data_IF_008959433737
#
_entry.id   IF_008959433737
#
_cell.length_a   1.000
_cell.length_b   1.000
_cell.length_c   1.000
_cell.angle_alpha   90.00
_cell.angle_beta   90.00
_cell.angle_gamma   90.00
#
_symmetry.space_group_name_H-M   'P 1'
#
loop_
_entity.id
_entity.type
_entity.pdbx_description
1 polymer ?
#
# COMPACT_ATOMS: atom_id res chain seq x y z
N UNK A 1 -19.94 3.22 34.03
CA UNK A 1 -20.47 2.28 32.58
C UNK A 1 -21.59 3.65 32.11
N UNK A 2 -22.12 4.35 32.67
CA UNK A 2 -23.42 5.06 31.22
C UNK A 2 -22.09 6.18 30.50
N UNK A 3 -21.11 6.71 31.79
CA UNK A 3 -20.36 7.84 31.35
C UNK A 3 -19.51 7.27 30.23
N UNK A 4 -18.79 6.01 29.69
CA UNK A 4 -18.21 5.54 29.11
C UNK A 4 -18.79 5.22 27.52
N UNK A 5 -20.05 4.63 27.81
CA UNK A 5 -21.00 4.45 26.15
C UNK A 5 -21.09 6.06 25.93
N UNK A 6 -21.66 6.68 26.45
CA UNK A 6 -21.54 8.52 26.33
C UNK A 6 -20.83 8.76 25.63
N UNK A 7 -19.06 8.62 25.75
CA UNK A 7 -17.81 9.22 24.89
C UNK A 7 -17.57 8.53 23.81
N UNK A 8 -18.11 6.78 24.35
CA UNK A 8 -18.22 6.14 23.08
C UNK A 8 -18.75 6.53 21.56
N UNK A 9 -20.13 6.74 22.08
CA UNK A 9 -21.39 7.16 20.91
C UNK A 9 -20.65 8.62 20.48
N UNK A 10 -20.35 9.72 21.02
CA UNK A 10 -19.78 10.73 21.17
C UNK A 10 -18.71 11.03 19.76
N UNK A 11 -17.35 10.04 20.50
CA UNK A 11 -16.14 9.60 19.59
C UNK A 11 -16.94 9.03 18.14
N UNK A 12 -17.43 7.96 18.07
CA UNK A 12 -17.81 7.52 16.84
C UNK A 12 -18.66 7.91 16.17
N UNK A 13 -20.09 8.67 16.60
CA UNK A 13 -20.34 9.88 15.60
C UNK A 13 -19.75 10.73 15.49
N UNK A 14 -18.49 11.69 15.84
CA UNK A 14 -17.33 11.91 14.92
C UNK A 14 -16.45 11.63 14.49
N UNK A 15 -15.97 10.58 14.39
CA UNK A 15 -15.32 9.42 13.66
C UNK A 15 -16.36 9.64 11.84
N UNK A 16 -17.59 8.77 12.48
CA UNK A 16 -18.19 8.94 11.20
C UNK A 16 -18.55 10.57 10.31
N UNK A 17 -18.80 11.21 11.17
CA UNK A 17 -19.27 12.29 10.80
C UNK A 17 -17.63 13.00 9.61
N UNK A 18 -16.59 12.81 10.59
CA UNK A 18 -15.33 13.40 10.16
C UNK A 18 -14.90 12.55 8.69
N UNK A 19 -14.96 11.56 8.95
CA UNK A 19 -15.06 10.45 7.56
C UNK A 19 -15.89 10.15 6.22
N UNK A 20 -16.95 10.54 6.59
CA UNK A 20 -17.88 10.86 5.41
C UNK A 20 -17.87 12.07 4.80
N UNK A 21 -17.34 13.30 5.42
CA UNK A 21 -16.86 14.57 4.82
C UNK A 21 -15.27 15.00 4.08
N UNK A 22 -14.82 13.72 4.40
CA UNK A 22 -13.59 12.87 3.79
C UNK A 22 -13.53 12.17 2.73
N UNK A 23 -14.85 11.30 2.23
CA UNK A 23 -15.02 10.45 1.83
C UNK A 23 -15.45 11.42 0.65
N UNK A 24 -16.74 12.58 0.99
CA UNK A 24 -17.31 13.07 -0.21
C UNK A 24 -15.58 13.90 -0.73
N UNK A 25 -15.00 14.59 -0.36
CA UNK A 25 -13.86 15.27 -0.32
C UNK A 25 -13.08 14.39 -1.47
N UNK A 26 -12.51 13.69 -0.94
CA UNK A 26 -11.61 13.01 -1.58
C UNK A 26 -12.11 12.05 -3.15
N UNK A 27 -13.54 11.97 -3.32
CA UNK A 27 -14.10 11.66 -4.82
C UNK A 27 -14.77 12.98 -5.36
N UNK A 28 -14.45 13.99 -5.03
CA UNK A 28 -14.40 15.04 -5.49
C UNK A 28 -12.63 15.20 -6.23
N UNK A 29 -11.76 15.14 -5.76
CA UNK A 29 -10.24 14.64 -5.85
C UNK A 29 -10.41 14.19 -6.92
N UNK A 30 -10.59 12.70 -6.71
CA UNK A 30 -10.47 11.27 -7.35
C UNK A 30 -11.13 12.00 -8.92
N UNK A 31 -12.58 12.32 -9.03
CA UNK A 31 -12.89 12.58 -9.99
C UNK A 31 -12.40 13.88 -10.59
N UNK A 32 -11.94 14.65 -10.27
CA UNK A 32 -11.41 16.29 -11.04
C UNK A 32 -9.88 15.13 -11.38
N UNK A 33 -9.07 14.40 -10.52
CA UNK A 33 -7.83 13.87 -11.09
C UNK A 33 -8.24 13.06 -12.61
N UNK A 34 -8.88 12.36 -12.02
CA UNK A 34 -9.05 11.08 -13.32
C UNK A 34 -9.91 11.88 -14.80
N UNK A 35 -10.50 12.88 -14.54
CA UNK A 35 -11.06 13.82 -15.61
C UNK A 35 -10.40 14.79 -16.03
N UNK A 36 -8.95 15.11 -15.58
CA UNK A 36 -7.92 15.72 -16.07
C UNK A 36 -6.55 14.61 -16.79
N UNK A 37 -6.80 13.80 -16.83
CA UNK A 37 -6.30 12.50 -16.49
C UNK A 37 -6.71 11.72 -18.15
N UNK A 38 -8.09 11.64 -18.43
CA UNK A 38 -8.61 10.74 -19.50
C UNK A 38 -9.69 11.43 -20.35
N UNK A 39 -10.44 13.29 -20.20
CA UNK A 39 -10.94 13.34 -20.70
C UNK A 39 -11.39 13.38 -21.98
N UNK A 40 -10.24 13.04 -23.08
CA UNK A 40 -10.48 13.25 -24.00
C UNK A 40 -10.28 11.66 -24.92
N UNK A 41 -10.73 10.32 -24.08
CA UNK A 41 -10.37 9.13 -24.41
C UNK A 41 -11.84 8.43 -23.68
N UNK A 42 -12.41 9.04 -22.42
CA UNK A 42 -13.24 7.63 -22.00
C UNK A 42 -14.43 8.75 -21.78
N UNK A 43 -15.61 7.54 -21.67
CA UNK A 43 -17.31 8.50 -21.09
C UNK A 43 -16.96 8.70 -19.61
N UNK A 44 -17.64 10.20 -19.32
CA UNK A 44 -17.61 10.26 -18.10
C UNK A 44 -18.06 9.31 -16.80
N UNK A 45 -18.82 8.32 -17.29
CA UNK A 45 -19.16 7.17 -16.42
C UNK A 45 -18.47 6.54 -15.62
N UNK A 46 -17.30 5.53 -16.96
CA UNK A 46 -16.02 5.53 -16.48
C UNK A 46 -15.06 6.44 -16.01
N UNK A 47 -15.04 7.60 -16.26
CA UNK A 47 -14.05 8.04 -15.08
C UNK A 47 -14.63 8.46 -13.89
N UNK A 48 -16.04 8.26 -13.57
CA UNK A 48 -16.44 8.73 -12.25
C UNK A 48 -16.17 6.77 -11.70
N UNK A 49 -16.65 5.98 -12.62
CA UNK A 49 -15.88 4.42 -12.03
C UNK A 49 -14.62 4.32 -11.22
N UNK A 50 -13.88 4.87 -12.26
CA UNK A 50 -12.51 4.77 -11.98
C UNK A 50 -11.89 5.67 -10.37
N UNK A 51 -12.71 6.67 -10.46
CA UNK A 51 -12.50 7.53 -9.43
C UNK A 51 -13.29 6.64 -7.83
N UNK A 52 -14.45 6.06 -7.91
CA UNK A 52 -15.29 5.24 -6.99
C UNK A 52 -14.28 4.19 -7.15
N UNK A 53 -13.84 3.65 -8.04
CA UNK A 53 -12.35 2.03 -7.59
C UNK A 53 -11.40 2.64 -6.29
N UNK A 54 -10.97 3.78 -6.83
CA UNK A 54 -9.73 4.67 -6.08
C UNK A 54 -9.93 5.35 -5.14
N UNK A 55 -10.84 5.29 -4.56
CA UNK A 55 -11.72 6.14 -3.18
C UNK A 55 -11.26 5.22 -1.89
N UNK A 56 -11.40 4.03 -1.79
CA UNK A 56 -10.94 3.22 -0.80
C UNK A 56 -9.86 3.30 -0.49
N UNK A 57 -8.85 3.19 -1.77
CA UNK A 57 -7.39 3.87 -1.61
C UNK A 57 -6.83 4.73 -1.11
N UNK A 58 -7.61 5.81 -1.17
CA UNK A 58 -7.29 7.10 -1.06
C UNK A 58 -7.61 7.31 0.74
N UNK A 59 -9.41 7.06 0.98
CA UNK A 59 -9.48 7.04 2.07
C UNK A 59 -8.59 6.42 3.19
N UNK A 60 -8.46 5.25 3.09
CA UNK A 60 -7.11 4.33 3.83
C UNK A 60 -6.23 4.78 4.25
N UNK A 61 -5.18 5.52 3.01
CA UNK A 61 -3.55 6.18 3.23
C UNK A 61 -4.12 7.48 4.90
N UNK A 62 -5.05 8.00 4.54
CA UNK A 62 -5.31 9.13 5.69
C UNK A 62 -6.28 9.09 6.57
N UNK A 63 -6.87 7.64 6.54
CA UNK A 63 -7.37 7.18 8.08
C UNK A 63 -6.57 7.94 9.20
N UNK A 64 -5.12 8.00 9.71
CA UNK A 64 -5.10 8.05 10.64
C UNK A 64 -5.08 9.88 11.13
N UNK A 65 -4.77 10.60 9.60
CA UNK A 65 -5.24 12.45 10.13
C UNK A 65 -6.95 12.32 10.01
N UNK A 66 -8.22 11.52 9.82
CA UNK A 66 -9.28 11.38 10.09
C UNK A 66 -9.63 11.00 11.57
N UNK A 67 -8.65 10.14 11.82
CA UNK A 67 -8.56 9.52 14.12
C UNK A 67 -7.96 11.15 14.68
N UNK A 68 -7.23 11.38 13.95
CA UNK A 68 -6.88 13.12 14.60
C UNK A 68 -7.95 14.03 14.56
N UNK A 69 -8.18 13.96 13.60
CA UNK A 69 -9.41 15.42 13.41
C UNK A 69 -10.72 14.94 14.50
N UNK A 70 -11.32 13.65 14.08
CA UNK A 70 -12.54 13.21 14.76
C UNK A 70 -12.18 13.20 16.25
N UNK A 71 -11.18 13.12 16.87
CA UNK A 71 -10.59 13.08 17.79
C UNK A 71 -10.42 14.55 18.54
N UNK A 72 -10.12 15.33 17.86
CA UNK A 72 -9.87 16.80 18.26
C UNK A 72 -11.35 17.37 18.26
N UNK A 73 -12.46 17.23 17.56
CA UNK A 73 -13.23 17.41 17.66
C UNK A 73 -14.52 17.09 18.99
N UNK A 74 -14.01 15.73 19.01
CA UNK A 74 -15.02 15.43 20.59
C UNK A 74 -14.22 16.32 21.52
N UNK A 75 -12.50 15.93 21.85
CA UNK A 75 -12.34 16.74 23.00
C UNK A 75 -12.71 17.67 23.17
N UNK A 76 -12.54 18.64 22.03
CA UNK A 76 -12.90 20.41 22.08
C UNK A 76 -14.46 20.47 22.40
N UNK A 77 -15.31 19.67 21.68
CA UNK A 77 -16.85 19.52 22.05
C UNK A 77 -17.09 19.25 23.58
N UNK A 78 -16.15 18.47 24.25
CA UNK A 78 -16.37 18.00 25.41
C UNK A 78 -15.83 19.13 25.94
N UNK A 79 -14.81 20.04 25.86
CA UNK A 79 -14.57 20.97 26.47
C UNK A 79 -14.78 22.37 26.71
N UNK A 80 -15.37 22.65 25.58
CA UNK A 80 -16.61 23.79 25.23
C UNK A 80 -17.59 23.39 26.02
N UNK A 81 -18.26 22.12 26.11
CA UNK A 81 -19.48 22.04 26.85
C UNK A 81 -19.65 22.00 28.58
N UNK A 82 -18.10 22.16 28.97
CA UNK A 82 -17.60 22.05 30.08
C UNK A 82 -17.65 20.75 30.75
N UNK A 83 -18.08 20.00 29.79
CA UNK A 83 -18.25 18.14 30.32
C UNK A 83 -16.95 17.67 31.19
N UNK A 84 -16.05 17.86 30.80
CA UNK A 84 -14.68 17.81 31.24
C UNK A 84 -14.65 18.07 32.71
N UNK A 85 -15.28 19.43 33.21
CA UNK A 85 -15.11 19.86 34.35
C UNK A 85 -15.72 18.72 35.19
N UNK A 86 -17.21 18.54 34.58
CA UNK A 86 -18.01 17.37 35.25
C UNK A 86 -17.67 16.77 35.81
N UNK A 87 -16.61 15.67 34.27
CA UNK A 87 -16.05 14.57 34.86
C UNK A 87 -15.16 14.53 36.51
N UNK A 88 -14.27 15.45 35.83
CA UNK A 88 -13.38 15.59 37.24
C UNK A 88 -14.02 15.96 38.67
N UNK A 89 -14.77 16.79 38.43
CA UNK A 89 -15.64 17.06 39.77
C UNK A 89 -16.24 15.61 40.52
N UNK A 90 -16.68 14.62 39.45
CA UNK A 90 -16.96 13.19 39.48
C UNK A 90 -15.90 12.49 39.96
N UNK A 91 -15.11 13.04 40.39
CA UNK A 91 -13.51 12.39 40.83
C UNK A 91 -13.07 11.51 39.79
N UNK A 92 -13.22 11.39 38.62
CA UNK A 92 -12.38 10.58 37.83
C UNK A 92 -11.29 11.45 37.25
N UNK A 93 -10.13 10.94 36.65
CA UNK A 93 -9.04 11.38 36.25
C UNK A 93 -8.89 11.51 34.91
N UNK A 94 -8.11 12.14 34.46
CA UNK A 94 -8.31 12.43 32.63
C UNK A 94 -7.70 11.45 32.00
N UNK A 95 -7.23 10.41 32.54
CA UNK A 95 -6.50 8.97 31.61
C UNK A 95 -8.08 7.99 31.86
N UNK A 96 -8.86 8.35 32.87
CA UNK A 96 -9.92 7.48 32.83
C UNK A 96 -11.02 7.60 31.35
N UNK A 97 -11.05 9.28 31.17
CA UNK A 97 -11.56 9.65 29.81
C UNK A 97 -11.20 9.21 29.10
N UNK A 98 -9.89 9.06 28.51
CA UNK A 98 -9.16 8.55 27.36
C UNK A 98 -9.56 6.88 27.39
N UNK A 99 -9.48 6.34 28.19
CA UNK A 99 -9.72 4.90 27.93
C UNK A 99 -10.36 4.80 27.09
N UNK A 100 -11.59 5.14 26.71
CA UNK A 100 -12.80 4.65 25.53
C UNK A 100 -12.51 4.99 24.43
N UNK A 101 -12.12 6.84 24.19
CA UNK A 101 -11.46 6.81 23.11
C UNK A 101 -10.19 5.62 22.23
N UNK A 102 -9.53 5.92 23.49
CA UNK A 102 -8.26 4.90 23.03
C UNK A 102 -8.49 3.27 22.39
N UNK A 103 -9.40 2.79 23.15
CA UNK A 103 -10.35 1.33 22.70
C UNK A 103 -10.72 1.41 21.38
N UNK A 104 -11.09 2.30 21.43
CA UNK A 104 -12.26 2.91 19.53
C UNK A 104 -10.92 2.87 18.81
N UNK A 105 -10.09 4.18 19.00
CA UNK A 105 -9.05 4.43 18.01
C UNK A 105 -8.67 2.86 17.94
N UNK A 106 -7.68 2.55 18.73
CA UNK A 106 -7.15 1.05 18.61
C UNK A 106 -8.10 -0.31 17.87
N UNK A 107 -9.65 0.01 18.11
CA UNK A 107 -10.57 -1.49 17.10
C UNK A 107 -10.51 -0.73 15.64
N UNK A 108 -10.81 0.59 16.07
CA UNK A 108 -10.91 1.44 14.38
C UNK A 108 -9.43 0.48 13.27
N UNK A 109 -8.58 0.92 13.91
CA UNK A 109 -6.95 0.20 13.32
C UNK A 109 -7.40 -1.18 13.17
N UNK A 110 -7.93 -2.05 14.23
CA UNK A 110 -7.76 -3.36 14.21
C UNK A 110 -8.91 -3.72 12.82
N UNK A 111 -9.99 -2.89 12.69
CA UNK A 111 -10.92 -2.94 12.01
C UNK A 111 -10.23 -2.73 10.47
N UNK A 112 -9.27 -1.56 10.42
CA UNK A 112 -8.85 -1.18 9.16
C UNK A 112 -8.78 -2.01 8.72
N UNK A 113 -7.26 -2.96 9.41
CA UNK A 113 -6.54 -3.46 8.25
C UNK A 113 -7.63 -5.47 8.37
N UNK A 114 -8.25 -5.20 9.29
CA UNK A 114 -8.71 -7.05 9.05
C UNK A 114 -10.40 -6.53 7.95
N UNK A 115 -10.58 -5.45 7.70
CA UNK A 115 -11.59 -6.07 6.56
C UNK A 115 -11.58 -4.77 5.80
N UNK A 116 -11.02 -3.22 5.76
CA UNK A 116 -10.65 -2.30 4.87
C UNK A 116 -9.66 -2.54 4.16
N UNK A 117 -8.67 -2.76 4.95
CA UNK A 117 -7.53 -3.51 3.70
C UNK A 117 -7.74 -4.42 2.65
N UNK A 118 -8.20 -5.51 2.78
CA UNK A 118 -9.02 -6.33 1.70
C UNK A 118 -9.84 -5.71 0.24
N UNK A 119 -10.96 -4.80 1.02
CA UNK A 119 -11.44 -4.57 0.23
C UNK A 119 -10.85 -3.19 -0.81
N UNK A 120 -9.70 -2.58 -0.08
CA UNK A 120 -8.66 -1.35 -0.77
C UNK A 120 -7.72 -2.63 -1.59
N UNK A 121 -7.10 -3.25 -1.39
CA UNK A 121 -6.62 -4.66 -2.13
C UNK A 121 -7.51 -4.81 -3.23
N UNK A 122 -8.63 -4.83 -3.21
CA UNK A 122 -9.36 -5.81 -4.02
C UNK A 122 -10.04 -4.73 -5.21
N UNK A 123 -10.29 -3.30 -4.90
CA UNK A 123 -10.62 -2.59 -5.69
C UNK A 123 -8.98 -1.56 -6.15
N UNK A 124 -8.24 -1.19 -5.85
CA UNK A 124 -7.09 -0.90 -6.57
C UNK A 124 -6.33 -2.02 -7.58
N UNK A 125 -6.85 -2.97 -6.99
CA UNK A 125 -6.47 -4.06 -8.22
C UNK A 125 -7.30 -3.84 -9.16
N UNK A 126 -8.77 -4.08 -9.30
CA UNK A 126 -9.75 -3.64 -10.59
C UNK A 126 -9.31 -2.27 -11.03
N UNK A 127 -9.34 -1.09 -10.00
CA UNK A 127 -8.19 0.14 -10.80
C UNK A 127 -7.57 0.12 -11.42
N UNK A 128 -6.37 -0.97 -11.50
CA UNK A 128 -5.33 -0.94 -11.66
C UNK A 128 -5.65 -1.36 -13.19
N UNK A 129 -6.25 -2.58 -13.07
CA UNK A 129 -6.72 -3.46 -14.37
C UNK A 129 -7.58 -2.88 -15.19
N UNK A 130 -8.31 -1.67 -14.80
CA UNK A 130 -8.92 -0.96 -15.80
C UNK A 130 -8.74 -0.22 -16.36
N UNK A 131 -7.44 0.98 -15.69
CA UNK A 131 -7.05 1.58 -15.98
C UNK A 131 -5.47 1.02 -17.05
N UNK A 132 -4.82 -0.33 -17.17
CA UNK A 132 -3.86 -0.57 -17.96
C UNK A 132 -4.61 -0.65 -19.19
N UNK A 133 -5.92 -1.64 -19.54
CA UNK A 133 -6.68 -1.14 -20.37
C UNK A 133 -7.06 -0.42 -21.27
N UNK A 134 -7.10 0.82 -20.71
CA UNK A 134 -7.60 2.02 -21.00
C UNK A 134 -6.49 2.86 -21.35
N UNK A 135 -5.22 2.70 -21.07
CA UNK A 135 -3.83 3.29 -21.46
C UNK A 135 -2.86 2.77 -22.24
N UNK A 136 -2.76 1.58 -22.15
CA UNK A 136 -1.48 1.00 -22.37
C UNK A 136 -1.46 -0.13 -23.39
N UNK A 137 -3.23 -0.28 -24.10
CA UNK A 137 -2.58 -1.29 -25.55
C UNK A 137 -2.02 -2.42 -25.79
N UNK A 138 -0.77 -2.28 -25.09
CA UNK A 138 0.34 -3.71 -24.51
C UNK A 138 0.16 -4.03 -23.20
N UNK A 139 0.36 -5.31 -23.76
CA UNK A 139 -0.64 -6.76 -22.69
C UNK A 139 1.26 -7.12 -22.08
N UNK A 140 1.76 -5.91 -21.58
CA UNK A 140 3.37 -7.10 -20.61
C UNK A 140 2.74 -7.34 -19.21
N UNK A 141 2.36 -8.86 -19.68
CA UNK A 141 2.06 -9.45 -17.72
C UNK A 141 3.43 -10.00 -17.16
N UNK A 142 3.18 -9.78 -15.88
CA UNK A 142 4.46 -10.14 -15.23
C UNK A 142 3.18 -10.85 -14.18
N UNK A 143 3.61 -12.22 -13.48
CA UNK A 143 2.89 -13.16 -12.27
C UNK A 143 3.85 -13.88 -12.30
N UNK A 144 3.93 -14.12 -10.19
CA UNK A 144 4.65 -14.84 -9.55
C UNK A 144 3.77 -15.85 -9.29
N UNK A 145 4.49 -17.21 -9.35
CA UNK A 145 3.18 -18.40 -8.85
C UNK A 145 4.01 -19.57 -8.22
N UNK A 146 3.49 -20.33 -7.67
CA UNK A 146 4.27 -21.58 -7.28
C UNK A 146 5.61 -22.41 -8.48
N UNK A 147 5.29 -22.01 -9.42
CA UNK A 147 5.93 -22.44 -10.38
C UNK A 147 7.19 -21.22 -10.85
N UNK A 148 7.87 -20.18 -10.09
CA UNK A 148 8.74 -19.57 -10.76
C UNK A 148 7.81 -18.31 -11.20
N UNK A 149 8.59 -17.31 -12.20
CA UNK A 149 8.38 -15.88 -12.43
C UNK A 149 7.88 -16.63 -13.87
N UNK A 150 6.39 -15.58 -14.49
CA UNK A 150 6.09 -15.77 -15.58
C UNK A 150 6.20 -14.00 -16.36
N UNK A 151 7.43 -13.49 -17.31
CA UNK A 151 7.06 -12.29 -17.94
C UNK A 151 6.51 -12.42 -19.36
N UNK A 152 6.00 -12.20 -19.93
CA UNK A 152 4.89 -12.19 -21.35
C UNK A 152 5.32 -10.58 -21.56
N UNK A 153 6.43 -10.45 -23.12
CA UNK A 153 6.97 -9.34 -23.66
C UNK A 153 6.37 -9.54 -24.85
N UNK A 154 6.14 -8.63 -25.69
CA UNK A 154 5.69 -7.97 -27.03
C UNK A 154 6.99 -7.43 -27.96
N UNK A 155 7.21 -8.05 -28.88
CA UNK A 155 8.17 -7.36 -29.94
C UNK A 155 7.58 -7.41 -31.16
N UNK A 156 8.09 -6.31 -32.67
CA UNK A 156 7.59 -6.53 -33.79
C UNK A 156 7.53 -6.99 -34.55
N UNK A 157 7.70 -8.83 -34.24
CA UNK A 157 7.37 -9.87 -34.54
C UNK A 157 6.18 -10.83 -34.10
N UNK A 158 5.67 -10.39 -33.01
CA UNK A 158 5.21 -11.19 -32.04
C UNK A 158 4.85 -10.87 -30.18
N UNK A 159 5.03 -12.31 -29.81
CA UNK A 159 5.02 -12.23 -28.52
C UNK A 159 5.69 -13.17 -27.89
N UNK A 160 7.01 -12.84 -26.86
CA UNK A 160 7.77 -14.09 -26.41
C UNK A 160 7.22 -14.30 -24.45
N UNK A 161 7.15 -15.63 -24.39
CA UNK A 161 6.72 -15.98 -22.52
C UNK A 161 8.03 -16.38 -22.72
N UNK A 162 8.65 -15.41 -21.27
CA UNK A 162 9.69 -15.66 -20.36
C UNK A 162 8.82 -16.64 -19.13
N UNK A 163 9.36 -18.27 -18.85
CA UNK A 163 9.33 -18.36 -17.71
C UNK A 163 10.93 -18.29 -17.10
N UNK A 164 10.70 -18.27 -16.16
CA UNK A 164 12.07 -18.55 -14.80
C UNK A 164 11.67 -19.11 -13.70
N UNK A 165 12.49 -20.22 -13.15
CA UNK A 165 12.40 -20.90 -12.25
C UNK A 165 12.65 -19.83 -10.64
N UNK A 166 14.05 -19.54 -11.29
CA UNK A 166 14.51 -18.77 -9.77
C UNK A 166 14.96 -17.23 -10.70
N UNK A 167 15.17 -16.04 -10.12
CA UNK A 167 15.99 -14.61 -10.40
C UNK A 167 16.55 -14.47 -9.23
N UNK A 168 17.76 -13.56 -9.54
CA UNK A 168 18.94 -13.01 -8.49
C UNK A 168 18.00 -11.66 -7.98
N UNK A 169 17.94 -11.24 -6.68
CA UNK A 169 17.21 -10.24 -6.06
C UNK A 169 16.89 -8.92 -6.68
N UNK A 170 17.58 -8.56 -8.44
CA UNK A 170 17.59 -7.26 -8.91
C UNK A 170 16.96 -7.80 -10.22
N UNK A 171 16.22 -9.08 -9.84
CA UNK A 171 15.58 -9.25 -11.49
C UNK A 171 16.42 -9.18 -12.69
N UNK A 172 17.70 -8.76 -12.40
CA UNK A 172 19.05 -8.75 -13.73
C UNK A 172 19.34 -10.38 -13.91
N UNK A 173 18.90 -11.25 -13.51
CA UNK A 173 19.53 -12.17 -13.90
C UNK A 173 18.55 -13.56 -13.29
N UNK A 174 18.13 -14.14 -14.58
CA UNK A 174 17.32 -15.28 -14.39
C UNK A 174 17.72 -16.53 -14.57
N UNK A 175 17.35 -17.50 -13.99
CA UNK A 175 17.73 -19.30 -14.01
C UNK A 175 16.85 -20.37 -14.34
N UNK A 176 17.09 -21.11 -14.90
CA UNK A 176 16.53 -22.83 -15.42
C UNK A 176 14.95 -21.64 -16.08
N UNK A 177 15.23 -20.64 -17.40
CA UNK A 177 14.56 -20.24 -18.53
C UNK A 177 14.21 -20.69 -19.47
N UNK A 178 12.73 -20.83 -19.49
CA UNK A 178 12.49 -21.43 -20.84
C UNK A 178 11.26 -20.26 -21.53
N UNK A 179 11.79 -19.94 -23.07
CA UNK A 179 11.10 -18.99 -23.46
C UNK A 179 10.55 -19.52 -24.39
N UNK A 180 9.33 -19.05 -24.83
CA UNK A 180 8.14 -19.26 -26.22
C UNK A 180 7.89 -18.08 -26.82
N UNK A 181 8.70 -18.35 -27.61
CA UNK A 181 8.17 -17.18 -28.98
C UNK A 181 6.80 -17.90 -29.60
N UNK A 182 5.84 -16.84 -29.86
CA UNK A 182 4.77 -16.57 -30.34
C UNK A 182 4.18 -15.44 -31.72
N UNK A 183 4.20 -16.12 -32.64
CA UNK A 183 3.92 -15.34 -34.22
C UNK A 183 2.97 -14.34 -33.38
N UNK A 184 2.41 -13.07 -33.95
CA UNK A 184 1.24 -12.39 -34.23
C UNK A 184 -0.09 -12.74 -34.30
N UNK A 185 -0.39 -14.03 -34.95
CA UNK A 185 -0.98 -15.30 -35.01
C UNK A 185 -1.64 -15.66 -33.09
N UNK A 186 -0.40 -15.46 -32.35
CA UNK A 186 -0.58 -16.30 -31.13
C UNK A 186 -0.04 -17.49 -31.29
N UNK A 187 0.71 -17.95 -32.03
CA UNK A 187 0.88 -19.29 -32.94
C UNK A 187 2.11 -19.83 -31.96
N UNK A 188 2.90 -20.95 -31.52
CA UNK A 188 4.21 -20.81 -30.87
C UNK A 188 5.04 -21.04 -32.14
N UNK A 189 6.15 -20.46 -31.98
CA UNK A 189 6.99 -20.37 -33.18
C UNK A 189 8.22 -21.44 -33.07
N UNK A 190 8.82 -21.22 -31.56
CA UNK A 190 9.95 -21.92 -31.30
C UNK A 190 9.83 -22.04 -29.73
N UNK A 191 10.58 -22.92 -28.97
CA UNK A 191 10.81 -23.03 -27.73
C UNK A 191 12.12 -23.14 -27.67
N UNK A 192 12.99 -22.06 -26.43
CA UNK A 192 14.20 -22.13 -25.61
C UNK A 192 14.80 -22.45 -24.55
N UNK A 193 15.41 -23.49 -24.22
CA UNK A 193 15.79 -23.34 -22.77
C UNK A 193 17.14 -22.66 -22.71
N UNK A 194 17.21 -22.18 -21.73
CA UNK A 194 18.40 -21.63 -21.01
C UNK A 194 18.94 -21.99 -19.52
N UNK A 195 19.84 -22.24 -19.16
CA UNK A 195 20.10 -22.18 -17.90
C UNK A 195 20.57 -20.86 -17.34
N UNK A 196 20.46 -19.84 -17.95
CA UNK A 196 21.04 -18.35 -17.17
C UNK A 196 20.43 -17.47 -18.54
N UNK A 197 19.50 -16.62 -18.15
CA UNK A 197 19.59 -15.28 -18.82
C UNK A 197 20.12 -14.48 -18.05
N UNK A 198 21.15 -13.20 -18.40
CA UNK A 198 21.15 -11.75 -18.48
C UNK A 198 20.91 -10.55 -18.69
N UNK A 199 20.36 -9.87 -17.84
CA UNK A 199 19.22 -9.12 -18.57
C UNK A 199 20.29 -7.21 -18.50
N UNK A 200 20.58 -6.52 -19.85
CA UNK A 200 21.92 -6.00 -20.01
C UNK A 200 21.26 -4.64 -21.22
N UNK A 201 21.23 -4.03 -20.63
CA UNK A 201 20.19 -2.48 -20.87
C UNK A 201 19.18 -3.03 -21.79
N UNK A 202 19.17 -3.32 -22.53
CA UNK A 202 17.83 -3.53 -23.23
C UNK A 202 17.47 -5.33 -24.14
N UNK A 203 18.52 -5.67 -24.24
CA UNK A 203 18.79 -7.28 -24.41
C UNK A 203 18.99 -8.05 -23.47
N UNK A 204 18.07 -9.57 -23.21
CA UNK A 204 18.45 -10.54 -22.50
C UNK A 204 19.84 -11.04 -23.47
N UNK A 205 20.62 -11.31 -22.75
CA UNK A 205 22.04 -12.35 -23.16
C UNK A 205 21.16 -13.83 -22.66
N UNK A 206 21.25 -15.01 -23.35
CA UNK A 206 21.16 -16.27 -22.75
C UNK A 206 22.22 -16.93 -23.07
N UNK A 207 22.80 -17.50 -22.26
CA UNK A 207 24.31 -18.34 -22.64
C UNK A 207 23.68 -19.86 -21.97
N UNK A 208 24.15 -20.45 -23.62
CA UNK A 208 23.79 -22.34 -23.81
C UNK A 208 22.78 -22.78 -23.83
N UNK A 209 22.23 -22.01 -25.11
CA UNK A 209 20.70 -22.14 -25.06
C UNK A 209 20.53 -23.23 -26.30
N UNK A 210 19.32 -24.34 -26.41
CA UNK A 210 18.80 -24.94 -26.13
C UNK A 210 17.37 -24.71 -27.51
N UNK A 211 17.32 -24.41 -28.54
CA UNK A 211 16.29 -23.93 -29.59
C UNK A 211 15.86 -25.07 -30.22
N UNK A 212 14.51 -24.94 -29.36
CA UNK A 212 13.05 -26.39 -30.37
C UNK A 212 12.45 -25.97 -31.47
N UNK A 213 12.41 -25.26 -32.76
CA UNK A 213 11.76 -24.92 -33.87
C UNK A 213 10.22 -25.78 -33.81
N UNK A 214 9.03 -25.12 -33.34
CA UNK A 214 7.98 -26.01 -33.04
C UNK A 214 7.52 -25.75 -34.82
N UNK A 215 7.83 -26.39 -35.58
CA UNK A 215 7.46 -26.57 -36.90
C UNK A 215 6.01 -27.95 -36.81
N UNK A 216 4.79 -27.38 -37.74
CA UNK A 216 3.83 -28.29 -37.34
C UNK A 216 3.59 -28.87 -38.67
N UNK A 217 4.45 -29.62 -38.98
CA UNK A 217 5.35 -31.33 -39.59
C UNK A 217 5.64 -32.03 -39.26
N UNK A 218 5.66 -33.12 -40.01
CA UNK A 218 5.87 -34.42 -38.79
C UNK A 218 7.20 -35.00 -38.57
N UNK A 219 8.22 -34.11 -38.26
CA UNK A 219 9.30 -34.59 -37.64
C UNK A 219 10.05 -33.33 -37.02
N UNK A 220 10.05 -32.87 -35.83
CA UNK A 220 9.77 -31.74 -34.70
C UNK A 220 11.58 -32.05 -34.12
N UNK A 221 11.81 -33.22 -34.46
CA UNK A 221 13.02 -33.35 -33.42
C UNK A 221 14.33 -33.68 -34.20
N UNK A 222 14.33 -33.18 -35.45
CA UNK A 222 15.64 -33.38 -36.26
C UNK A 222 16.28 -32.02 -36.39
N UNK A 223 15.39 -31.16 -35.88
CA UNK A 223 16.27 -29.49 -35.97
C UNK A 223 16.39 -28.70 -34.41
N UNK A 224 16.99 -29.45 -33.29
CA UNK A 224 17.49 -28.88 -32.37
C UNK A 224 18.87 -28.04 -32.41
N UNK A 225 18.76 -26.46 -32.14
CA UNK A 225 19.87 -25.85 -32.48
C UNK A 225 20.53 -25.85 -30.99
N UNK A 226 21.81 -25.75 -31.06
CA UNK A 226 22.34 -25.26 -29.47
C UNK A 226 23.51 -24.20 -30.10
N UNK A 227 23.60 -23.24 -29.43
CA UNK A 227 23.76 -22.20 -29.60
C UNK A 227 24.17 -21.47 -28.02
N UNK A 228 26.08 -21.15 -28.11
CA UNK A 228 26.53 -20.65 -27.31
C UNK A 228 26.04 -19.65 -26.34
N UNK A 229 25.65 -18.41 -27.49
CA UNK A 229 25.34 -17.17 -27.04
C UNK A 229 23.84 -16.89 -28.05
N UNK A 230 22.65 -16.13 -27.09
CA UNK A 230 21.66 -16.07 -28.11
C UNK A 230 21.47 -14.24 -27.34
N UNK A 231 20.91 -13.81 -27.91
CA UNK A 231 20.73 -11.62 -27.57
C UNK A 231 18.96 -12.34 -28.17
N UNK A 232 18.53 -11.42 -26.97
CA UNK A 232 17.18 -11.25 -27.17
C UNK A 232 16.72 -10.30 -26.95
N UNK A 233 15.94 -8.93 -28.08
CA UNK A 233 15.58 -7.98 -27.34
C UNK A 233 14.46 -7.75 -27.08
N UNK A 234 14.60 -6.74 -25.47
CA UNK A 234 13.63 -6.82 -24.47
C UNK A 234 13.53 -5.12 -24.45
N UNK A 235 12.11 -4.51 -24.24
CA UNK A 235 11.87 -3.42 -23.88
C UNK A 235 11.41 -3.14 -22.12
N UNK A 236 12.15 -4.14 -21.48
CA UNK A 236 11.56 -3.91 -19.58
C UNK A 236 13.51 -3.77 -19.54
N UNK A 237 12.75 -3.02 -18.59
CA UNK A 237 14.17 -2.29 -17.65
C UNK A 237 14.06 -3.13 -16.11
N UNK A 238 15.39 -3.15 -15.93
CA UNK A 238 15.20 -3.54 -14.29
C UNK A 238 13.82 -3.05 -13.45
N UNK A 239 14.13 -1.54 -13.71
CA UNK A 239 12.92 -1.25 -12.39
C UNK A 239 11.68 -1.93 -13.06
N UNK A 240 11.19 -1.30 -14.23
CA UNK A 240 10.01 -1.92 -14.63
C UNK A 240 9.41 -4.07 -14.33
N UNK A 241 10.54 -4.12 -14.11
CA UNK A 241 10.43 -6.00 -13.78
C UNK A 241 10.33 -5.72 -11.94
N UNK A 242 10.74 -5.06 -11.26
CA UNK A 242 10.44 -5.07 -10.21
C UNK A 242 9.16 -4.34 -9.67
N UNK A 243 8.71 -3.26 -10.42
CA UNK A 243 7.89 -2.56 -9.98
C UNK A 243 6.20 -3.07 -10.46
N UNK A 244 6.67 -4.02 -11.39
CA UNK A 244 5.04 -5.07 -12.44
C UNK A 244 4.81 -6.34 -11.18
N UNK A 245 5.77 -6.23 -9.66
CA UNK A 245 5.54 -7.07 -8.80
C UNK A 245 4.04 -6.62 -8.14
N UNK A 246 3.45 -5.39 -8.73
CA UNK A 246 2.96 -4.65 -8.01
C UNK A 246 2.83 -3.86 -6.49
N UNK A 247 2.00 -3.06 -6.81
CA UNK A 247 1.54 -2.04 -5.58
C UNK A 247 1.58 -3.29 -4.37
N UNK A 248 2.25 -3.22 -3.54
CA UNK A 248 1.90 -4.06 -1.81
C UNK A 248 0.63 -3.82 -1.54
N UNK A 249 -0.09 -2.54 -1.84
CA UNK A 249 -1.24 -2.10 -1.62
C UNK A 249 -2.50 -2.98 -2.08
N UNK A 250 -1.76 -3.37 -3.04
CA UNK A 250 -2.90 -4.12 -3.91
C UNK A 250 -2.76 -5.94 -3.82
N UNK A 251 -2.52 -6.07 -3.37
CA UNK A 251 -2.45 -7.39 -2.42
C UNK A 251 -2.82 -7.46 -0.96
N UNK A 252 -3.99 -8.44 -0.71
CA UNK A 252 -4.71 -8.47 0.49
C UNK A 252 -3.92 -8.89 1.76
N UNK A 253 -3.38 -7.77 3.19
CA UNK A 253 -2.98 -8.10 3.84
C UNK A 253 -2.78 -9.83 4.50
N UNK A 254 -3.47 -10.58 4.18
CA UNK A 254 -4.17 -12.12 4.35
C UNK A 254 -3.28 -12.75 3.77
N UNK A 255 -3.08 -12.51 2.07
CA UNK A 255 -2.50 -12.75 1.31
C UNK A 255 -1.06 -12.56 1.04
N UNK A 256 -0.33 -11.43 1.68
CA UNK A 256 0.99 -10.90 1.65
C UNK A 256 1.93 -12.10 2.32
N UNK A 257 1.89 -12.64 3.04
CA UNK A 257 2.27 -14.12 3.82
C UNK A 257 3.08 -14.96 2.86
N UNK A 258 2.01 -15.25 2.05
CA UNK A 258 2.18 -16.04 1.21
C UNK A 258 2.86 -15.71 0.18
N UNK A 259 2.45 -14.95 -0.30
CA UNK A 259 3.09 -14.14 -1.56
C UNK A 259 4.45 -13.51 -1.10
N UNK A 260 5.04 -12.85 -0.22
CA UNK A 260 6.53 -12.92 0.37
C UNK A 260 7.22 -14.57 0.50
N UNK A 261 6.49 -15.53 0.83
CA UNK A 261 7.20 -16.53 1.03
C UNK A 261 7.17 -16.90 -0.90
N UNK A 262 6.61 -16.71 -1.34
CA UNK A 262 7.09 -16.95 -3.48
C UNK A 262 7.78 -16.42 -3.78
N UNK A 263 8.18 -15.38 -3.23
CA UNK A 263 8.82 -13.88 -3.62
C UNK A 263 10.44 -14.68 -3.18
N UNK A 264 10.38 -15.35 -2.26
CA UNK A 264 11.70 -15.31 -1.28
C UNK A 264 12.63 -16.91 -1.69
N UNK A 265 11.08 -17.80 -2.23
CA UNK A 265 11.35 -19.27 -3.38
C UNK A 265 11.97 -18.90 -4.37
N UNK A 266 11.35 -17.99 -5.13
CA UNK A 266 11.60 -17.17 -6.76
C UNK A 266 13.28 -16.69 -6.51
N UNK A 267 13.82 -16.16 -5.39
CA UNK A 267 15.36 -15.29 -5.32
C UNK A 267 15.10 -14.12 -5.13
N UNK A 268 13.93 -13.40 -5.26
CA UNK A 268 13.55 -12.46 -5.23
C UNK A 268 13.47 -11.51 -3.74
N UNK A 269 13.81 -9.85 -3.84
CA UNK A 269 13.83 -9.41 -2.47
C UNK A 269 12.26 -9.16 -1.97
N UNK A 270 11.83 -9.75 -1.19
CA UNK A 270 10.52 -9.73 -0.77
C UNK A 270 10.77 -8.50 0.50
N UNK A 271 11.67 -7.45 0.38
CA UNK A 271 11.51 -7.02 1.59
C UNK A 271 10.31 -5.62 1.69
N UNK A 272 10.69 -4.89 0.49
CA UNK A 272 9.73 -3.88 -0.01
C UNK A 272 7.92 -4.59 0.65
N UNK A 273 7.22 -5.85 0.50
CA UNK A 273 6.61 -6.31 1.06
C UNK A 273 6.17 -6.27 2.60
N UNK A 274 7.27 -7.08 3.14
CA UNK A 274 8.00 -7.62 4.26
C UNK A 274 7.65 -6.08 5.40
N UNK A 275 8.11 -4.84 4.82
CA UNK A 275 8.26 -3.84 5.33
C UNK A 275 6.68 -3.18 5.19
N UNK A 276 6.09 -3.22 4.23
CA UNK A 276 4.57 -3.11 4.42
C UNK A 276 3.48 -4.53 5.14
N UNK A 277 3.63 -4.76 4.76
CA UNK A 277 2.96 -5.94 6.00
C UNK A 277 2.71 -5.72 7.46
N UNK A 278 4.42 -5.34 8.10
CA UNK A 278 4.35 -5.56 8.84
C UNK A 278 4.25 -3.81 9.57
N UNK A 279 4.06 -2.68 8.73
CA UNK A 279 2.96 -1.40 9.07
C UNK A 279 2.27 -1.33 8.93
N UNK A 280 1.53 -2.12 7.95
CA UNK A 280 -0.35 -2.50 8.43
C UNK A 280 -0.07 -3.13 9.40
N UNK A 281 0.09 -4.11 10.44
CA UNK A 281 0.00 -4.49 11.41
C UNK A 281 0.24 -3.64 12.53
N UNK A 282 0.89 -2.42 12.24
CA UNK A 282 1.80 -1.39 14.07
C UNK A 282 0.43 -0.42 13.07
N UNK A 283 -0.72 -0.57 12.84
CA UNK A 283 -1.40 0.88 12.63
C UNK A 283 -2.08 1.33 13.60
N UNK A 284 -3.21 0.42 14.12
CA UNK A 284 -3.86 -0.05 15.86
C UNK A 284 -2.95 1.00 16.64
N UNK A 285 -1.97 0.70 16.75
CA UNK A 285 -0.86 1.63 17.35
C UNK A 285 -0.72 2.83 17.40
N UNK A 286 -0.61 3.01 15.80
CA UNK A 286 -0.38 4.73 15.08
C UNK A 286 -1.84 5.14 15.28
N UNK A 287 -2.78 4.57 15.11
CA UNK A 287 -4.09 5.71 15.22
C UNK A 287 -4.47 5.90 16.87
N UNK A 288 -3.81 5.08 18.07
CA UNK A 288 -3.98 5.54 19.45
C UNK A 288 -2.97 6.41 19.47
N UNK A 289 -2.05 6.85 18.88
CA UNK A 289 -0.85 7.50 19.45
C UNK A 289 -1.67 8.65 18.65
N UNK A 290 -2.58 8.82 17.53
CA UNK A 290 -2.76 10.28 17.07
C UNK A 290 -3.97 10.78 17.63
N UNK A 291 -5.06 9.60 18.44
CA UNK A 291 -6.12 9.86 19.05
C UNK A 291 -5.09 10.83 20.59
N UNK A 292 -4.36 9.87 20.93
CA UNK A 292 -3.71 10.96 22.62
C UNK A 292 -2.84 12.22 21.76
N UNK A 293 -2.01 12.63 20.60
CA UNK A 293 -1.74 13.73 20.50
C UNK A 293 -2.89 14.68 20.48
N UNK A 294 -4.34 14.66 20.10
CA UNK A 294 -4.93 15.10 20.03
C UNK A 294 -5.62 15.54 21.31
N UNK A 295 -5.84 14.37 21.89
CA UNK A 295 -6.03 14.94 23.63
C UNK A 295 -5.29 15.12 24.49
N UNK A 296 -3.69 15.52 24.23
CA UNK A 296 -2.61 16.15 24.48
C UNK A 296 -2.62 17.59 24.34
N UNK A 297 -3.53 18.00 23.02
CA UNK A 297 -3.81 19.50 22.76
C UNK A 297 -5.01 20.22 23.04
N UNK A 298 -6.32 19.34 22.78
CA UNK A 298 -7.50 19.64 22.84
C UNK A 298 -8.33 19.44 24.57
N UNK A 299 -7.74 18.55 25.21
CA UNK A 299 -8.51 18.45 26.46
C UNK A 299 -8.02 19.71 27.72
N UNK A 300 -6.79 20.65 26.95
CA UNK A 300 -6.87 21.72 28.03
C UNK A 300 -7.91 23.14 27.99
N UNK A 301 -8.32 23.40 29.26
CA UNK A 301 -9.75 24.14 29.44
C UNK A 301 -9.09 25.34 29.02
N UNK A 302 -8.73 25.82 27.64
CA UNK A 302 -8.58 26.81 27.65
C UNK A 302 -9.62 27.91 27.23
N UNK A 303 -10.30 29.31 28.65
CA UNK A 303 -11.21 30.09 28.58
C UNK A 303 -10.53 31.26 28.17
N UNK A 304 -11.52 31.07 26.06
CA UNK A 304 -11.59 32.14 25.61
C UNK A 304 -10.77 32.36 24.50
N UNK A 305 -9.28 32.47 24.74
CA UNK A 305 -8.37 32.83 24.02
C UNK A 305 -7.39 31.53 23.19
N UNK A 306 -7.10 30.67 22.30
CA UNK A 306 -6.07 29.81 22.24
C UNK A 306 -6.58 28.61 21.45
N UNK A 307 -7.91 27.96 22.15
CA UNK A 307 -8.78 27.07 21.22
C UNK A 307 -8.37 26.14 19.92
N UNK A 308 -8.46 27.90 18.75
CA UNK A 308 -8.00 27.06 17.63
C UNK A 308 -6.61 26.76 17.17
N UNK A 309 -5.75 27.39 17.87
CA UNK A 309 -3.94 27.31 18.23
C UNK A 309 -3.57 25.86 18.55
N UNK A 310 -4.88 25.58 19.62
CA UNK A 310 -4.54 24.22 20.34
C UNK A 310 -4.46 22.83 19.00
N UNK A 311 -6.26 23.33 18.25
CA UNK A 311 -6.45 22.18 17.46
C UNK A 311 -5.58 22.40 16.19
N UNK A 312 -4.41 23.42 15.50
CA UNK A 312 -4.12 24.01 14.57
C UNK A 312 -2.82 23.11 15.01
N UNK A 313 -1.89 23.18 16.34
CA UNK A 313 -1.02 22.58 17.14
C UNK A 313 -1.20 20.86 16.54
N UNK A 314 -2.57 20.18 17.60
CA UNK A 314 -2.46 18.77 17.13
C UNK A 314 -2.57 18.61 16.14
N UNK A 315 -3.30 19.11 14.77
CA UNK A 315 -3.25 18.71 13.47
C UNK A 315 -1.67 18.87 13.02
N UNK A 316 -0.69 19.95 13.30
CA UNK A 316 0.57 20.17 12.15
C UNK A 316 1.54 19.06 13.65
N UNK A 317 1.44 18.46 14.75
CA UNK A 317 2.48 17.62 15.25
C UNK A 317 1.02 15.65 14.80
N UNK A 318 0.11 15.74 14.30
CA UNK A 318 -0.38 14.23 13.67
C UNK A 318 0.46 14.44 12.35
N UNK A 319 0.33 15.63 11.39
CA UNK A 319 1.13 15.65 10.52
C UNK A 319 2.67 15.22 10.40
N UNK A 320 3.07 15.94 11.09
CA UNK A 320 4.71 15.45 11.64
C UNK A 320 5.05 14.34 11.60
N UNK A 321 4.23 13.31 12.72
CA UNK A 321 3.89 12.33 13.19
C UNK A 321 4.13 11.15 11.81
N UNK A 322 3.04 11.94 10.86
CA UNK A 322 2.70 10.73 9.77
C UNK A 322 3.57 10.77 8.78
N UNK A 323 4.54 12.11 8.61
CA UNK A 323 5.24 12.15 7.08
C UNK A 323 6.39 11.55 7.44
N UNK A 324 6.97 11.86 8.77
CA UNK A 324 8.17 10.67 9.58
C UNK A 324 8.46 9.53 9.48
N UNK A 325 6.51 8.87 9.72
CA UNK A 325 6.55 7.49 9.76
C UNK A 325 6.21 6.51 8.39
N UNK A 326 5.52 7.86 7.42
CA UNK A 326 6.07 7.56 5.56
C UNK A 326 7.52 7.55 5.59
N UNK A 327 8.05 8.65 6.21
CA UNK A 327 9.71 8.65 5.59
C UNK A 327 10.27 7.47 6.09
N UNK A 328 10.23 6.79 7.54
CA UNK A 328 10.99 5.88 7.77
C UNK A 328 10.68 4.45 7.41
N UNK A 329 9.28 4.52 7.09
CA UNK A 329 9.21 3.41 5.70
C UNK A 329 9.88 3.32 4.51
N UNK A 330 9.76 4.35 3.77
CA UNK A 330 10.84 4.39 2.66
C UNK A 330 12.20 3.46 3.01
N UNK A 331 12.69 4.77 4.28
CA UNK A 331 14.16 3.61 4.79
C UNK A 331 14.40 2.47 4.71
N UNK A 332 12.97 1.80 5.04
CA UNK A 332 12.62 0.34 5.17
C UNK A 332 12.87 -0.22 3.99
N UNK A 333 12.34 0.24 3.15
CA UNK A 333 12.03 -0.46 1.41
C UNK A 333 13.18 -0.42 0.98
N UNK A 334 14.00 0.76 1.29
CA UNK A 334 15.46 0.88 0.22
C UNK A 334 16.12 -0.07 0.99
N UNK A 335 16.14 -1.19 2.40
CA UNK A 335 16.95 -1.59 2.56
C UNK A 335 17.83 -0.78 3.54
N UNK A 336 17.91 0.64 3.66
CA UNK A 336 19.07 1.14 4.72
C UNK A 336 18.70 0.83 6.46
N UNK A 337 17.30 0.34 6.81
CA UNK A 337 16.52 -0.10 8.51
C UNK A 337 16.02 -1.21 8.19
N UNK A 338 16.36 -2.04 9.13
CA UNK A 338 15.99 -3.52 9.35
C UNK A 338 14.15 -3.82 9.18
N UNK A 339 13.62 -4.31 8.57
CA UNK A 339 11.70 -4.21 8.65
C UNK A 339 11.32 -4.13 9.91
N UNK A 340 11.57 -4.46 11.02
CA UNK A 340 11.00 -4.67 11.58
C UNK A 340 10.87 -2.51 12.75
N UNK A 341 11.94 -2.30 12.43
CA UNK A 341 12.39 -1.11 13.05
C UNK A 341 11.62 -0.36 11.92
N UNK A 342 12.17 -0.14 10.77
CA UNK A 342 10.91 0.78 9.94
C UNK A 342 9.64 1.08 9.99
N UNK A 343 8.38 -0.37 10.52
CA UNK A 343 7.37 -0.44 11.00
C UNK A 343 7.31 -0.40 11.71
N UNK A 344 7.67 -0.65 12.88
CA UNK A 344 7.30 -0.50 14.58
C UNK A 344 7.37 0.93 15.10
N UNK A 345 8.66 1.14 14.66
CA UNK A 345 9.38 1.84 14.94
C UNK A 345 8.60 3.43 15.52
N UNK A 346 8.52 3.98 13.99
CA UNK A 346 7.46 5.56 14.15
C UNK A 346 6.02 5.10 15.15
N UNK A 347 4.96 3.91 14.97
CA UNK A 347 4.25 3.57 15.66
C UNK A 347 4.48 3.89 17.13
N UNK A 348 5.51 3.04 17.91
CA UNK A 348 5.91 3.05 19.08
C UNK A 348 6.23 5.16 19.33
N UNK A 349 7.20 5.54 18.54
CA UNK A 349 7.90 6.41 18.52
C UNK A 349 6.55 7.45 18.83
N UNK A 350 5.68 7.30 17.95
CA UNK A 350 4.32 8.14 18.11
C UNK A 350 3.63 8.51 19.53
N UNK A 351 2.99 7.04 19.84
CA UNK A 351 3.23 6.63 20.97
C UNK A 351 3.88 7.35 22.10
N UNK A 352 4.71 6.68 22.21
CA UNK A 352 5.69 7.42 23.40
C UNK A 352 5.44 9.11 23.77
N UNK A 353 5.87 9.64 23.06
CA UNK A 353 5.66 11.03 21.98
C UNK A 353 4.35 11.56 22.46
N UNK A 354 3.28 11.12 21.87
CA UNK A 354 1.99 11.43 22.70
C UNK A 354 1.48 11.25 24.04
N UNK A 355 1.93 9.95 24.44
CA UNK A 355 1.54 10.09 25.87
C UNK A 355 2.73 10.99 27.17
N UNK A 356 3.65 11.25 26.77
CA UNK A 356 4.80 11.96 27.19
C UNK A 356 4.30 13.54 27.39
N UNK A 357 3.56 13.86 26.10
CA UNK A 357 3.28 15.66 25.66
C UNK A 357 1.77 15.53 26.48
N UNK A 358 0.84 14.51 26.43
CA UNK A 358 -0.30 14.13 27.34
C UNK A 358 0.17 14.16 28.72
N UNK A 359 1.15 13.78 29.27
CA UNK A 359 0.87 13.45 30.61
C UNK A 359 1.75 14.96 31.23
N UNK A 360 2.69 15.58 30.35
CA UNK A 360 3.30 16.50 31.08
C UNK A 360 2.25 18.03 30.75
N UNK A 361 1.34 17.83 30.01
CA UNK A 361 0.09 18.94 30.03
C UNK A 361 -0.96 18.91 31.12
N UNK A 362 -0.70 17.43 31.50
CA UNK A 362 -2.05 17.24 32.45
C UNK A 362 -1.63 17.56 34.03
N UNK A 363 0.16 17.48 34.24
CA UNK A 363 0.67 18.01 35.32
C UNK A 363 0.75 19.74 35.55
N UNK A 364 0.70 20.56 34.96
CA UNK A 364 1.09 21.91 34.30
C UNK A 364 -0.31 22.29 34.30
#
# INVERSE_FOLDING_TARGET
MLLHIYFAGKFAKNFVTTLSIFIIFMLLIDVIEQLRKFAVSIDYIEIFFLALLNLPGSVYQILPLIIILSSAWTFLSLARNSELIVFRTAGKSSISMLITPAILSFFIGVLAISFFNPIVASTSKKYADVKSKLVDGQETTISIGTEGLWLRQADETGHTVIRAKRANSDATELYDVTLIKLSADKLPISRIEVELITLNDSMWTARNSIIWPINYGLNSHSNVQKLSLVEIPTSLKKEQITDQFGDPSKISLWSLPEFIGQLEQAGFSAKRYSVWYQSELSKPIFFLAMMLVSAAFCMRQSRVRGTSLNVLAAILVGFLLFYSSNFVLILGINGQLPVFISAWGPSFAALFISLGLFLNREEG
#
